data_IF_211989626088
#
_entry.id   IF_211989626088
#
_cell.length_a   1.000
_cell.length_b   1.000
_cell.length_c   1.000
_cell.angle_alpha   90.00
_cell.angle_beta   90.00
_cell.angle_gamma   90.00
#
_symmetry.space_group_name_H-M   'P 1'
#
loop_
_entity.id
_entity.type
_entity.pdbx_description
1 polymer ?
#
# COMPACT_ATOMS: atom_id res chain seq x y z
N UNK A 1 -26.41 -8.48 2.56
CA UNK A 1 -27.45 -8.00 1.61
C UNK A 1 -27.05 -6.26 1.65
N UNK A 2 -27.18 -6.02 0.15
CA UNK A 2 -27.01 -4.75 0.10
C UNK A 2 -25.21 -4.22 -0.31
N UNK A 3 -24.35 -5.38 -0.46
CA UNK A 3 -23.17 -5.01 -1.30
C UNK A 3 -22.63 -5.66 -2.05
N UNK A 4 -22.64 -5.11 -3.71
CA UNK A 4 -21.99 -5.72 -4.75
C UNK A 4 -20.63 -5.32 -4.55
N UNK A 5 -19.86 -6.31 -5.38
CA UNK A 5 -18.52 -5.97 -5.70
C UNK A 5 -18.03 -6.39 -7.26
N UNK A 6 -17.42 -5.33 -7.35
CA UNK A 6 -16.65 -5.66 -9.08
C UNK A 6 -14.72 -5.62 -8.96
N UNK A 7 -14.61 -6.95 -9.42
CA UNK A 7 -13.43 -6.72 -9.26
C UNK A 7 -12.60 -6.13 -10.44
N UNK A 8 -11.94 -5.30 -10.63
CA UNK A 8 -10.75 -5.38 -11.88
C UNK A 8 -9.42 -5.84 -11.40
N UNK A 9 -8.96 -6.84 -12.81
CA UNK A 9 -7.32 -7.12 -12.64
C UNK A 9 -7.19 -7.37 -14.38
N UNK A 10 -5.86 -6.79 -14.41
CA UNK A 10 -5.32 -6.73 -15.06
C UNK A 10 -5.11 -8.23 -16.11
N UNK A 11 -5.60 -8.19 -17.40
CA UNK A 11 -5.27 -9.45 -18.12
C UNK A 11 -3.85 -10.47 -18.26
N UNK A 12 -3.26 -11.34 -18.02
CA UNK A 12 -2.10 -12.20 -18.17
C UNK A 12 -1.38 -11.45 -17.35
N UNK A 13 -1.57 -10.41 -16.81
CA UNK A 13 -0.35 -9.99 -15.73
C UNK A 13 -0.59 -10.09 -13.92
N UNK A 14 -1.36 -11.05 -13.54
CA UNK A 14 -1.72 -11.63 -12.34
C UNK A 14 -1.56 -13.59 -12.44
N UNK A 15 -1.02 -14.18 -10.92
CA UNK A 15 -0.46 -15.02 -11.24
C UNK A 15 -1.67 -15.89 -11.65
N UNK A 16 -1.60 -17.46 -12.18
CA UNK A 16 -2.87 -18.35 -12.37
C UNK A 16 -3.52 -18.58 -10.86
N UNK A 17 -2.99 -18.23 -10.08
CA UNK A 17 -3.78 -18.66 -8.87
C UNK A 17 -4.29 -17.45 -8.32
N UNK A 18 -3.80 -16.50 -8.37
CA UNK A 18 -4.42 -14.99 -7.60
C UNK A 18 -5.82 -14.69 -9.08
N UNK A 19 -5.72 -15.34 -10.41
CA UNK A 19 -6.84 -14.93 -11.19
C UNK A 19 -8.03 -16.06 -10.86
N UNK A 20 -7.49 -17.14 -10.84
CA UNK A 20 -8.65 -17.96 -9.93
C UNK A 20 -9.41 -18.05 -8.65
N UNK A 21 -8.62 -17.06 -8.07
CA UNK A 21 -9.20 -16.68 -6.95
C UNK A 21 -9.94 -15.60 -6.89
N UNK A 22 -9.77 -14.88 -7.75
CA UNK A 22 -10.85 -13.61 -8.32
C UNK A 22 -11.75 -14.30 -9.38
N UNK A 23 -11.25 -15.19 -9.87
CA UNK A 23 -12.76 -15.10 -10.72
C UNK A 23 -13.68 -16.66 -10.51
N UNK A 24 -13.33 -17.67 -9.65
CA UNK A 24 -14.36 -18.52 -8.80
C UNK A 24 -14.93 -17.84 -7.88
N UNK A 25 -14.66 -16.55 -7.34
CA UNK A 25 -15.61 -16.34 -6.38
C UNK A 25 -17.62 -16.93 -6.45
N UNK A 26 -18.26 -17.10 -5.87
CA UNK A 26 -19.08 -17.33 -5.59
C UNK A 26 -20.07 -16.34 -5.00
N UNK A 27 -21.48 -16.14 -6.11
CA UNK A 27 -22.25 -14.74 -5.51
C UNK A 27 -22.73 -14.33 -6.11
N UNK A 28 -24.26 -14.00 -6.34
CA UNK A 28 -24.90 -12.97 -7.63
C UNK A 28 -24.77 -11.84 -7.63
N UNK A 29 -24.08 -11.14 -6.38
CA UNK A 29 -23.30 -9.66 -6.09
C UNK A 29 -21.71 -9.47 -6.03
N UNK A 30 -21.40 -10.75 -6.94
CA UNK A 30 -19.83 -10.54 -7.18
C UNK A 30 -19.89 -9.90 -8.72
N UNK A 31 -18.71 -9.22 -9.13
CA UNK A 31 -18.42 -9.57 -10.92
C UNK A 31 -17.06 -9.09 -10.93
N UNK A 32 -16.42 -9.96 -11.44
CA UNK A 32 -15.22 -10.09 -12.21
C UNK A 32 -14.73 -9.57 -13.53
N UNK A 33 -13.83 -9.07 -13.80
CA UNK A 33 -13.47 -8.03 -15.25
C UNK A 33 -12.52 -8.26 -15.38
N UNK A 34 -11.69 -8.82 -16.59
CA UNK A 34 -10.42 -8.60 -16.80
C UNK A 34 -10.21 -7.38 -17.85
N UNK A 35 -9.31 -6.84 -17.69
CA UNK A 35 -8.77 -5.12 -18.30
C UNK A 35 -7.59 -5.70 -19.07
N UNK A 36 -7.86 -4.75 -20.55
CA UNK A 36 -5.58 -4.28 -20.82
C UNK A 36 -5.17 -3.40 -20.61
N UNK A 37 -4.25 -3.54 -19.69
CA UNK A 37 -3.39 -2.76 -18.91
C UNK A 37 -2.36 -3.61 -17.71
N UNK A 38 -2.19 -2.67 -17.21
CA UNK A 38 -1.16 -3.16 -15.75
C UNK A 38 -2.16 -2.87 -14.47
N UNK A 39 -1.74 -3.25 -13.67
CA UNK A 39 -2.34 -2.89 -12.03
C UNK A 39 -2.51 -1.25 -11.93
N UNK A 40 -1.66 -0.42 -11.87
CA UNK A 40 -1.89 1.07 -11.87
C UNK A 40 -2.70 1.46 -12.95
N UNK A 41 -2.64 0.78 -14.08
CA UNK A 41 -4.48 1.45 -15.06
C UNK A 41 -5.46 0.90 -14.39
N UNK A 42 -5.69 -0.03 -14.13
CA UNK A 42 -6.75 -0.36 -13.04
C UNK A 42 -7.24 0.48 -11.42
N UNK A 43 -6.19 0.65 -10.87
CA UNK A 43 -5.86 1.16 -9.96
C UNK A 43 -6.66 3.19 -10.21
N UNK A 44 -5.82 3.58 -11.35
CA UNK A 44 -6.13 4.80 -12.08
C UNK A 44 -7.98 4.66 -12.37
N UNK A 45 -8.05 4.06 -13.09
CA UNK A 45 -9.40 3.91 -13.54
C UNK A 45 -10.15 3.90 -12.19
N UNK A 46 -10.06 3.10 -11.32
CA UNK A 46 -11.02 3.22 -9.83
C UNK A 46 -10.29 4.30 -9.16
N UNK A 47 -9.34 5.09 -9.29
CA UNK A 47 -9.29 6.44 -8.86
C UNK A 47 -10.16 7.24 -9.23
N UNK A 48 -10.47 7.59 -10.53
CA UNK A 48 -11.06 8.45 -11.18
C UNK A 48 -12.59 8.32 -11.15
N UNK A 49 -13.04 6.56 -11.14
CA UNK A 49 -14.44 6.96 -11.13
C UNK A 49 -14.76 7.44 -9.23
N UNK A 50 -14.01 7.12 -8.28
CA UNK A 50 -14.21 7.76 -6.99
C UNK A 50 -13.97 9.08 -6.99
N UNK A 51 -13.45 9.93 -8.04
CA UNK A 51 -13.37 11.34 -8.07
C UNK A 51 -14.61 11.90 -8.53
N UNK A 52 -15.05 10.83 -9.42
CA UNK A 52 -16.48 11.52 -10.33
C UNK A 52 -17.56 11.83 -9.63
N UNK A 53 -17.65 13.00 -9.02
CA UNK A 53 -18.72 13.75 -8.20
C UNK A 53 -20.23 13.39 -8.78
N UNK A 54 -20.01 14.19 -10.44
CA UNK A 54 -21.82 13.76 -11.36
C UNK A 54 -22.34 12.22 -10.82
N UNK A 55 -21.28 11.62 -11.63
CA UNK A 55 -21.62 9.97 -11.18
C UNK A 55 -21.94 9.45 -10.20
N UNK A 56 -21.08 9.59 -8.82
CA UNK A 56 -21.65 9.93 -7.19
C UNK A 56 -22.87 9.77 -7.22
N UNK A 57 -23.10 10.97 -7.15
CA UNK A 57 -24.31 12.22 -7.16
C UNK A 57 -25.79 11.39 -7.64
N UNK A 58 -25.41 11.06 -9.02
CA UNK A 58 -26.51 10.10 -10.35
C UNK A 58 -26.43 8.33 -9.76
N UNK A 59 -25.34 8.05 -9.03
CA UNK A 59 -25.55 6.52 -8.54
C UNK A 59 -26.29 6.35 -6.85
N UNK A 60 -25.99 7.33 -6.15
CA UNK A 60 -27.10 7.75 -5.11
C UNK A 60 -28.67 8.02 -5.43
N UNK A 61 -28.91 9.00 -6.26
CA UNK A 61 -30.29 9.27 -6.93
C UNK A 61 -30.79 8.14 -7.47
N UNK A 62 -30.26 7.97 -8.15
CA UNK A 62 -31.22 7.10 -9.09
C UNK A 62 -31.24 5.49 -8.53
N UNK A 63 -30.67 5.02 -7.98
CA UNK A 63 -29.87 3.30 -7.68
C UNK A 63 -29.57 3.45 -5.86
N UNK A 64 -29.74 4.45 -5.36
CA UNK A 64 -29.24 4.68 -4.10
C UNK A 64 -27.90 3.69 -3.62
N UNK A 65 -26.87 3.89 -4.64
CA UNK A 65 -25.77 3.57 -4.34
C UNK A 65 -24.37 4.35 -3.79
N UNK A 66 -23.59 3.84 -3.44
CA UNK A 66 -22.54 4.39 -2.25
C UNK A 66 -21.36 3.75 -2.79
N UNK A 67 -20.69 4.26 -3.30
CA UNK A 67 -19.34 3.68 -3.76
C UNK A 67 -18.32 3.52 -3.09
N UNK A 68 -17.77 2.63 -2.59
CA UNK A 68 -16.20 1.83 -1.68
C UNK A 68 -15.57 1.42 -2.42
N UNK A 69 -14.40 0.87 -1.95
CA UNK A 69 -13.06 0.80 -2.18
C UNK A 69 -12.71 -0.49 -0.92
N UNK A 70 -12.52 -1.68 -1.76
CA UNK A 70 -11.99 -2.62 -0.69
C UNK A 70 -10.48 -2.82 -1.13
N UNK A 71 -9.77 -2.21 -1.41
CA UNK A 71 -8.43 -1.96 -1.76
C UNK A 71 -7.75 -1.02 -0.65
N UNK A 72 -6.29 -1.12 -0.88
CA UNK A 72 -5.45 -0.13 0.17
C UNK A 72 -5.74 1.47 0.37
N UNK A 73 -6.15 1.67 -0.86
CA UNK A 73 -6.66 3.19 -0.98
C UNK A 73 -7.62 3.76 0.08
N UNK A 74 -8.60 2.93 0.48
CA UNK A 74 -9.22 2.83 1.40
C UNK A 74 -9.00 2.73 3.03
N UNK A 75 -8.74 3.85 3.78
CA UNK A 75 -8.29 3.86 5.18
C UNK A 75 -9.24 2.68 6.03
N UNK A 76 -10.37 1.92 5.77
CA UNK A 76 -10.90 1.11 5.97
C UNK A 76 -10.21 -0.40 6.26
N UNK A 77 -9.65 -0.51 5.14
CA UNK A 77 -8.65 -1.81 5.04
C UNK A 77 -7.49 -1.59 5.99
N UNK A 78 -6.79 -0.29 5.81
CA UNK A 78 -5.39 -0.18 6.35
C UNK A 78 -5.66 -0.12 8.02
N UNK A 79 -7.16 0.32 8.45
CA UNK A 79 -6.79 0.33 9.99
C UNK A 79 -7.04 -1.18 10.41
N UNK A 80 -7.78 -1.70 10.18
CA UNK A 80 -8.04 -3.41 10.32
C UNK A 80 -6.29 -4.14 10.66
N UNK A 81 -5.39 -3.80 9.74
CA UNK A 81 -4.13 -4.67 9.31
C UNK A 81 -3.42 -3.98 10.86
N UNK A 82 -3.72 -2.82 11.95
CA UNK A 82 -2.91 -2.42 13.01
C UNK A 82 -3.07 -3.80 13.62
N UNK A 83 -4.31 -4.53 13.79
CA UNK A 83 -4.06 -5.67 15.18
C UNK A 83 -2.95 -6.88 14.07
N UNK A 84 -2.81 -6.72 13.58
CA UNK A 84 -1.82 -7.65 13.11
C UNK A 84 -0.27 -8.00 13.65
N UNK A 85 0.18 -6.15 14.17
CA UNK A 85 1.44 -6.09 14.93
C UNK A 85 1.21 -6.09 16.03
N UNK A 86 0.11 -5.60 16.93
CA UNK A 86 -0.87 -5.93 18.64
C UNK A 86 -0.73 -7.73 18.64
N UNK A 87 -0.90 -8.42 17.50
CA UNK A 87 -1.10 -9.99 17.78
C UNK A 87 0.40 -10.03 17.87
N UNK A 88 0.91 -10.14 16.99
CA UNK A 88 2.09 -10.56 16.57
C UNK A 88 3.10 -10.39 18.18
N UNK A 89 3.21 -9.04 18.06
CA UNK A 89 3.56 -8.79 20.04
C UNK A 89 3.16 -9.43 20.81
N UNK A 90 1.95 -9.53 20.69
CA UNK A 90 1.02 -10.40 22.35
C UNK A 90 1.21 -12.04 22.13
N UNK A 91 2.00 -12.32 20.76
CA UNK A 91 1.98 -13.75 20.95
C UNK A 91 3.78 -14.07 21.03
N UNK A 92 4.45 -12.91 20.67
CA UNK A 92 5.57 -13.08 21.08
C UNK A 92 5.85 -12.98 23.22
N UNK A 93 5.31 -11.95 23.63
CA UNK A 93 4.89 -12.08 25.28
C UNK A 93 4.59 -14.05 25.58
N UNK A 94 3.39 -13.83 24.94
CA UNK A 94 3.06 -15.44 25.36
C UNK A 94 3.71 -16.79 25.55
N UNK A 95 4.36 -16.43 24.21
CA UNK A 95 5.70 -17.52 24.06
C UNK A 95 7.39 -17.28 25.05
N UNK A 96 6.87 -16.53 26.05
CA UNK A 96 8.35 -15.77 26.43
C UNK A 96 9.12 -15.68 26.31
N UNK A 97 9.55 -15.03 24.62
CA UNK A 97 10.36 -14.73 23.52
C UNK A 97 10.81 -13.18 24.09
N UNK A 98 9.73 -12.61 24.42
CA UNK A 98 10.30 -10.92 24.80
C UNK A 98 9.56 -10.68 26.20
N UNK A 99 10.10 -9.67 27.14
CA UNK A 99 8.60 -9.12 28.26
C UNK A 99 7.93 -7.78 27.86
N UNK A 100 7.66 -7.55 28.38
CA UNK A 100 6.46 -6.15 28.14
C UNK A 100 7.44 -4.74 27.93
N UNK A 101 7.31 -4.41 27.29
CA UNK A 101 7.98 -3.07 27.01
C UNK A 101 9.43 -3.37 26.24
N UNK A 102 9.58 -4.80 25.79
CA UNK A 102 10.65 -4.74 24.95
C UNK A 102 10.26 -4.36 23.68
N UNK A 103 11.36 -3.62 22.65
CA UNK A 103 11.15 -3.11 21.21
C UNK A 103 11.70 -4.33 20.72
N UNK A 104 10.92 -4.39 19.41
CA UNK A 104 10.58 -5.05 18.57
C UNK A 104 11.03 -4.48 17.34
N UNK A 105 11.38 -5.12 16.09
CA UNK A 105 11.19 -5.10 14.53
C UNK A 105 10.67 -5.29 14.07
N UNK A 106 9.86 -5.17 12.92
CA UNK A 106 8.85 -6.01 11.67
C UNK A 106 9.36 -6.36 10.66
N UNK A 107 9.84 -6.87 9.84
CA UNK A 107 10.31 -6.90 8.43
C UNK A 107 8.52 -7.39 7.85
N UNK A 108 8.68 -6.32 6.66
CA UNK A 108 7.42 -6.40 6.33
C UNK A 108 7.23 -6.12 5.06
N UNK A 109 6.72 -7.59 4.09
CA UNK A 109 7.01 -7.32 2.80
C UNK A 109 6.26 -6.14 2.01
N UNK A 110 6.52 -5.26 1.17
CA UNK A 110 6.20 -3.73 0.90
C UNK A 110 6.06 -3.56 -0.39
N UNK A 111 4.83 -3.55 -0.79
CA UNK A 111 4.50 -2.61 -2.34
C UNK A 111 3.65 -1.28 -1.90
N UNK A 112 2.42 -1.86 -1.73
CA UNK A 112 1.51 -0.38 -1.50
C UNK A 112 1.71 0.56 0.03
N UNK A 113 2.56 -0.32 0.67
CA UNK A 113 3.22 1.10 1.99
C UNK A 113 1.90 0.83 2.77
N UNK A 114 0.45 -0.26 2.36
CA UNK A 114 -0.27 -0.07 3.65
C UNK A 114 -0.16 -1.28 4.85
N UNK A 115 0.26 -1.95 4.55
CA UNK A 115 0.58 -3.01 6.10
C UNK A 115 1.88 -2.51 6.74
N UNK A 116 2.82 -2.06 6.07
CA UNK A 116 4.03 -1.21 7.07
C UNK A 116 3.02 0.57 7.40
N UNK A 117 2.43 0.61 7.29
CA UNK A 117 1.99 2.10 7.00
C UNK A 117 0.99 1.91 8.71
N UNK A 118 0.00 0.47 9.03
CA UNK A 118 -0.72 -0.55 9.70
C UNK A 118 0.40 -0.45 11.14
N UNK A 119 1.39 -0.86 10.99
CA UNK A 119 2.63 -1.00 11.61
C UNK A 119 3.39 0.33 11.86
N UNK A 120 3.02 1.34 11.49
CA UNK A 120 3.62 3.10 11.90
C UNK A 120 2.23 3.19 12.73
N UNK A 121 0.65 2.80 12.34
CA UNK A 121 0.02 3.05 13.32
C UNK A 121 -0.14 2.97 14.74
N UNK A 122 0.49 0.99 14.44
CA UNK A 122 0.66 0.36 16.20
C UNK A 122 1.68 1.13 17.12
N UNK A 123 2.85 1.88 16.36
CA UNK A 123 3.70 2.24 17.29
C UNK A 123 3.31 3.78 17.45
N UNK A 124 2.45 4.05 16.96
CA UNK A 124 1.46 5.56 17.63
C UNK A 124 0.42 5.48 18.57
N UNK A 125 0.32 4.09 18.56
CA UNK A 125 -0.67 4.17 19.86
C UNK A 125 -0.30 2.95 20.84
N UNK A 126 1.32 3.40 20.70
CA UNK A 126 2.33 2.45 21.76
C UNK A 126 2.41 1.41 21.87
N UNK A 127 2.69 0.56 20.37
CA UNK A 127 3.52 -0.84 20.44
C UNK A 127 4.68 -0.10 20.47
N UNK A 128 5.81 -1.16 21.44
CA UNK A 128 7.11 -0.93 21.07
C UNK A 128 7.83 -1.29 20.16
N UNK A 129 7.92 -0.56 19.01
CA UNK A 129 8.32 -0.80 18.03
C UNK A 129 9.72 0.03 17.27
N UNK A 130 10.78 -0.87 17.41
CA UNK A 130 12.12 -0.15 17.32
C UNK A 130 12.22 0.50 15.48
N UNK A 131 12.28 -0.55 14.66
CA UNK A 131 11.91 -0.35 13.29
C UNK A 131 11.14 -0.87 12.95
N UNK A 132 10.37 -0.48 11.33
CA UNK A 132 9.79 -0.93 10.49
C UNK A 132 11.06 -1.15 9.31
N UNK A 133 10.71 -2.26 8.67
CA UNK A 133 11.92 -2.44 7.70
C UNK A 133 10.93 -2.90 6.68
N UNK A 134 11.45 -2.06 5.20
CA UNK A 134 10.29 -2.32 4.21
C UNK A 134 11.47 -3.36 3.74
N UNK A 135 10.37 -4.72 2.71
CA UNK A 135 11.12 -5.57 2.11
C UNK A 135 10.94 -5.24 1.02
N UNK A 136 11.52 -5.25 0.09
CA UNK A 136 11.17 -5.13 -1.85
C UNK A 136 11.73 -6.33 -2.20
N UNK A 137 10.45 -6.64 -3.06
CA UNK A 137 11.18 -7.63 -4.42
C UNK A 137 12.26 -6.75 -5.42
N UNK A 138 12.01 -7.52 -6.76
CA UNK A 138 13.34 -6.75 -8.45
C UNK A 138 12.54 -5.18 -8.28
N UNK A 139 11.02 -4.95 -7.96
CA UNK A 139 10.37 -3.57 -8.40
C UNK A 139 11.30 -2.91 -7.01
N UNK A 140 12.16 -2.69 -6.55
CA UNK A 140 12.49 -2.04 -5.04
C UNK A 140 12.81 -0.53 -5.67
N UNK A 141 11.39 0.22 -5.93
CA UNK A 141 11.32 1.66 -5.88
C UNK A 141 11.58 2.10 -4.23
N UNK A 142 10.87 1.78 -3.49
CA UNK A 142 10.56 2.10 -2.06
C UNK A 142 12.39 2.02 -1.52
N UNK A 143 12.83 0.48 -1.82
CA UNK A 143 14.40 0.73 -1.39
C UNK A 143 15.08 1.96 -1.45
N UNK A 144 14.79 2.02 -3.24
CA UNK A 144 16.10 3.12 -3.72
C UNK A 144 15.77 4.26 -2.90
N UNK A 145 14.13 4.77 -2.74
CA UNK A 145 13.52 5.87 -1.83
C UNK A 145 14.30 5.94 -0.94
N UNK A 146 13.73 5.13 0.09
CA UNK A 146 14.37 5.21 1.30
C UNK A 146 16.32 5.32 1.49
N UNK A 147 16.86 4.91 0.32
CA UNK A 147 18.33 4.99 0.61
C UNK A 147 18.37 6.21 0.23
N UNK A 148 18.18 7.01 -1.08
CA UNK A 148 18.51 7.89 -1.46
C UNK A 148 17.36 9.37 -1.31
N UNK A 149 16.42 9.14 -0.85
CA UNK A 149 15.25 10.44 -0.81
C UNK A 149 14.56 10.37 -2.11
N UNK A 150 15.35 9.55 -3.11
CA UNK A 150 14.43 10.02 -4.72
C UNK A 150 13.62 9.03 -5.21
N UNK A 151 12.21 9.19 -5.43
CA UNK A 151 11.10 8.33 -5.77
C UNK A 151 11.12 8.71 -7.14
N UNK A 152 10.90 7.35 -7.90
CA UNK A 152 11.33 7.06 -9.14
C UNK A 152 10.54 6.41 -9.56
N UNK A 153 9.46 6.71 -10.49
CA UNK A 153 8.29 5.47 -10.95
C UNK A 153 8.99 5.39 -12.42
N UNK A 154 9.81 6.15 -13.29
CA UNK A 154 10.72 5.86 -14.52
C UNK A 154 11.45 4.50 -14.62
N UNK A 155 11.14 3.13 -14.50
CA UNK A 155 12.14 2.04 -14.21
C UNK A 155 11.17 1.02 -14.90
N UNK A 156 11.95 0.10 -14.87
CA UNK A 156 11.52 -0.86 -15.86
C UNK A 156 11.02 -1.91 -14.78
N UNK A 157 9.58 -2.63 -15.14
CA UNK A 157 8.84 -3.01 -14.22
C UNK A 157 9.03 -4.23 -14.54
N UNK A 158 9.11 -5.36 -13.32
CA UNK A 158 9.43 -6.42 -13.67
C UNK A 158 8.06 -7.49 -12.81
N UNK A 159 7.79 -8.68 -13.32
CA UNK A 159 6.73 -9.65 -13.26
C UNK A 159 7.91 -10.49 -12.13
N UNK A 160 7.29 -10.33 -10.81
CA UNK A 160 7.96 -11.75 -9.97
C UNK A 160 7.03 -12.49 -9.77
N UNK A 161 7.38 -13.60 -8.89
CA UNK A 161 6.75 -14.63 -8.23
C UNK A 161 5.87 -14.24 -7.03
N UNK A 162 6.07 -12.62 -6.43
CA UNK A 162 5.38 -11.84 -5.63
C UNK A 162 4.58 -10.57 -6.15
N UNK A 163 3.63 -10.97 -6.77
CA UNK A 163 2.59 -10.31 -7.65
C UNK A 163 2.27 -9.13 -6.94
N UNK A 164 1.36 -9.14 -5.75
CA UNK A 164 0.92 -8.43 -5.21
C UNK A 164 1.84 -7.06 -4.31
N UNK A 165 3.62 -7.64 -4.74
CA UNK A 165 4.54 -6.69 -4.84
C UNK A 165 4.74 -5.73 -5.80
N UNK A 166 4.56 -6.52 -6.71
CA UNK A 166 5.08 -5.79 -8.27
C UNK A 166 4.01 -4.64 -8.27
N UNK A 167 4.85 -3.39 -8.16
CA UNK A 167 4.44 -2.41 -8.12
C UNK A 167 5.30 -0.65 -8.73
N UNK A 168 5.48 -0.24 -9.18
CA UNK A 168 6.19 0.92 -9.04
C UNK A 168 5.35 2.42 -8.63
N UNK A 169 4.29 2.14 -7.81
CA UNK A 169 3.63 2.91 -7.03
C UNK A 169 3.13 3.24 -6.29
N UNK A 170 3.77 3.21 -4.72
CA UNK A 170 3.33 3.02 -3.56
C UNK A 170 2.35 3.83 -3.22
N UNK A 171 0.98 3.26 -2.91
CA UNK A 171 0.03 4.74 -2.62
C UNK A 171 -0.17 4.70 -1.78
N UNK A 172 0.18 4.31 -0.44
CA UNK A 172 -0.06 4.88 1.07
C UNK A 172 1.18 5.94 1.03
N UNK A 173 2.63 5.64 0.63
CA UNK A 173 3.82 6.24 0.79
C UNK A 173 3.12 7.97 1.44
N UNK A 174 2.63 8.46 0.55
CA UNK A 174 1.78 9.34 0.48
C UNK A 174 1.39 9.81 1.96
N UNK A 175 0.86 8.46 2.51
CA UNK A 175 0.24 8.92 4.12
C UNK A 175 1.31 8.97 4.50
N UNK A 176 2.44 8.06 4.75
CA UNK A 176 3.72 8.34 5.76
C UNK A 176 4.53 9.35 5.43
N UNK A 177 4.23 9.67 4.05
CA UNK A 177 4.98 11.17 3.89
C UNK A 177 4.58 12.49 4.90
N UNK A 178 2.68 12.50 4.37
CA UNK A 178 2.19 13.36 5.75
C UNK A 178 2.56 13.38 6.80
N UNK A 179 2.22 12.02 7.50
CA UNK A 179 2.74 12.16 8.82
C UNK A 179 4.07 12.36 9.50
N UNK A 180 4.86 12.27 8.57
CA UNK A 180 6.88 11.83 8.86
C UNK A 180 6.57 13.88 8.90
N UNK A 181 6.13 14.60 7.74
CA UNK A 181 5.97 15.89 7.53
C UNK A 181 5.14 16.82 8.78
N UNK A 182 4.51 16.27 9.30
CA UNK A 182 4.01 17.18 10.55
C UNK A 182 2.88 17.21 10.05
N UNK A 183 2.33 17.03 8.80
CA UNK A 183 0.64 17.50 7.99
C UNK A 183 1.09 18.45 7.24
N UNK A 184 2.58 18.56 6.76
CA UNK A 184 2.79 19.84 5.31
C UNK A 184 2.19 19.55 4.39
N UNK A 185 0.86 19.85 4.37
CA UNK A 185 0.14 20.22 3.03
C UNK A 185 0.13 20.32 1.48
N UNK A 186 1.42 20.96 1.50
CA UNK A 186 1.77 21.81 0.58
C UNK A 186 3.27 21.63 0.52
N UNK A 187 4.01 20.64 1.21
CA UNK A 187 4.68 19.85 1.04
C UNK A 187 4.32 18.51 -0.06
N UNK A 188 3.24 17.69 0.67
CA UNK A 188 2.77 17.01 0.14
C UNK A 188 1.88 16.97 -1.55
N UNK A 189 1.53 18.35 -1.46
CA UNK A 189 1.34 18.69 -2.46
C UNK A 189 1.66 18.32 -3.90
N UNK A 190 2.96 19.37 -3.40
CA UNK A 190 4.14 19.32 -4.36
C UNK A 190 4.79 17.90 -4.61
N UNK A 191 5.46 17.51 -3.76
CA UNK A 191 5.61 15.95 -4.35
C UNK A 191 5.01 15.00 -4.97
N UNK A 192 3.38 14.82 -4.97
CA UNK A 192 2.52 14.38 -5.50
C UNK A 192 2.60 15.06 -6.99
N UNK A 193 2.37 16.22 -7.17
CA UNK A 193 2.35 16.94 -8.25
C UNK A 193 3.71 16.62 -9.45
N UNK A 194 4.84 16.35 -8.68
CA UNK A 194 5.88 16.37 -9.62
C UNK A 194 6.47 14.51 -9.95
N UNK A 195 5.77 13.94 -9.01
CA UNK A 195 5.03 12.70 -9.27
C UNK A 195 4.60 12.27 -10.91
N UNK A 196 3.85 12.93 -10.12
CA UNK A 196 2.33 12.89 -11.59
C UNK A 196 3.33 13.51 -12.75
N UNK A 197 3.96 14.94 -13.17
CA UNK A 197 3.93 15.73 -14.22
C UNK A 197 5.45 14.90 -14.74
N UNK A 198 6.82 14.60 -13.63
CA UNK A 198 8.09 14.41 -13.83
C UNK A 198 7.73 13.03 -13.89
N UNK A 199 7.57 11.91 -12.83
CA UNK A 199 7.18 10.32 -12.42
C UNK A 199 8.20 10.24 -11.79
N UNK A 200 8.89 11.57 -11.11
CA UNK A 200 9.90 11.38 -9.69
C UNK A 200 9.57 12.12 -8.86
N UNK A 201 10.05 12.34 -7.78
CA UNK A 201 9.95 13.43 -7.05
C UNK A 201 11.59 12.98 -5.49
N UNK A 202 12.06 14.27 -4.73
CA UNK A 202 12.76 14.49 -3.76
C UNK A 202 12.39 14.91 -2.75
N UNK A 203 12.71 14.05 -1.39
CA UNK A 203 11.92 14.54 -0.04
C UNK A 203 13.38 15.71 0.28
N UNK A 204 13.11 16.81 0.99
CA UNK A 204 13.60 17.16 2.08
C UNK A 204 14.92 16.15 2.47
N UNK A 205 16.29 16.38 3.19
CA UNK A 205 17.01 15.68 3.70
C UNK A 205 16.66 16.08 5.27
N UNK A 206 15.71 16.66 6.06
CA UNK A 206 15.49 16.60 7.17
C UNK A 206 14.01 16.14 7.64
N UNK A 207 13.23 15.11 6.25
CA UNK A 207 12.43 14.63 6.65
C UNK A 207 12.64 13.07 6.04
N UNK A 208 13.44 13.24 5.29
CA UNK A 208 14.16 11.89 4.83
C UNK A 208 15.05 11.09 6.29
N UNK A 209 16.01 11.89 6.93
CA UNK A 209 16.31 11.59 7.88
C UNK A 209 15.70 11.28 9.32
N UNK A 210 14.11 12.48 9.33
CA UNK A 210 13.61 11.23 10.01
C UNK A 210 13.13 10.41 9.40
N UNK A 211 12.39 10.06 8.44
CA UNK A 211 11.57 9.09 7.87
C UNK A 211 12.98 7.60 8.41
N UNK A 212 14.46 7.64 8.18
CA UNK A 212 15.12 6.30 8.41
C UNK A 212 15.37 6.45 9.91
N UNK A 213 15.05 6.98 10.76
CA UNK A 213 15.20 6.71 12.33
C UNK A 213 14.28 5.40 12.42
N UNK A 214 12.77 5.57 11.95
CA UNK A 214 12.08 4.08 11.93
C UNK A 214 11.82 3.04 10.94
N UNK A 215 11.99 4.01 9.67
CA UNK A 215 11.89 2.77 8.90
C UNK A 215 13.40 2.68 7.88
N UNK A 216 13.91 1.21 7.92
CA UNK A 216 14.72 0.46 7.34
C UNK A 216 13.92 -0.18 5.92
N UNK A 217 15.60 -0.56 5.13
CA UNK A 217 14.78 -1.32 4.33
C UNK A 217 15.84 -2.43 3.60
N UNK A 218 15.26 -3.14 2.95
CA UNK A 218 16.12 -4.71 1.94
C UNK A 218 15.36 -4.75 0.77
N UNK A 219 15.41 -5.63 -0.19
CA UNK A 219 15.36 -6.27 -1.23
C UNK A 219 16.03 -7.36 -1.59
N UNK A 220 15.46 -8.38 -2.05
CA UNK A 220 15.45 -9.63 -2.82
C UNK A 220 15.10 -10.13 -3.85
N UNK A 221 15.88 -10.81 -5.01
CA UNK A 221 15.38 -10.85 -6.30
C UNK A 221 14.80 -12.44 -6.06
N UNK A 222 14.46 -12.93 -7.15
CA UNK A 222 13.96 -14.30 -6.92
C UNK A 222 15.22 -15.54 -6.61
N UNK A 223 16.53 -15.32 -7.15
CA UNK A 223 17.45 -16.09 -6.72
C UNK A 223 17.53 -16.18 -5.30
N UNK A 224 17.39 -14.96 -4.37
CA UNK A 224 18.10 -15.02 -3.19
C UNK A 224 16.85 -15.34 -2.30
N UNK A 225 15.12 -15.31 -2.47
CA UNK A 225 14.37 -16.12 -1.92
C UNK A 225 14.11 -17.52 -2.33
#
# INVERSE_FOLDING_TARGET
PGTATTVFYPEGKVSQVQELQMTTQAGSNVQVAAVEGNFDDAQSAVKRIFGDKELAAKLAADSHVVLSSANSINVGRLVPQVVYYFSAYAQLLADQVINVGDEVEFVVPTGNFGDILAGYYAKLLGLPVKHLVVASDKNNVLFDFLTTGTYNRQRPFFQTISPSMDILISSNLERMLYYMSEGDTRLISMLMNDLSQWGTYEVPEPLLAKIRQLFGCGWADENQV
#
